data_IF_458284563301
#
_entry.id   IF_458284563301
#
_cell.length_a   1.000
_cell.length_b   1.000
_cell.length_c   1.000
_cell.angle_alpha   90.00
_cell.angle_beta   90.00
_cell.angle_gamma   90.00
#
_symmetry.space_group_name_H-M   'P 1'
#
loop_
_entity.id
_entity.type
_entity.pdbx_description
1 polymer ?
#
# COMPACT_ATOMS: atom_id res chain seq x y z
N UNK A 1 -17.10 3.28 2.31
CA UNK A 1 -17.45 4.96 2.76
C UNK A 1 -15.86 5.52 2.77
N UNK A 2 -15.92 6.53 2.84
CA UNK A 2 -14.51 7.12 2.95
C UNK A 2 -14.65 7.03 4.79
N UNK A 3 -13.13 6.74 5.04
CA UNK A 3 -12.38 6.54 6.12
C UNK A 3 -12.74 4.96 6.58
N UNK A 4 -13.43 4.00 5.56
CA UNK A 4 -13.55 2.80 6.13
C UNK A 4 -12.52 1.77 5.70
N UNK A 5 -11.63 2.31 4.81
CA UNK A 5 -10.20 1.37 3.60
C UNK A 5 -9.54 0.78 5.26
N UNK A 6 -9.45 -0.52 5.51
CA UNK A 6 -8.47 -0.91 5.97
C UNK A 6 -7.17 -1.87 5.35
N UNK A 7 -6.02 -1.25 5.54
CA UNK A 7 -4.97 -1.90 4.78
C UNK A 7 -5.12 -3.69 5.05
N UNK A 8 -4.89 -3.55 6.36
CA UNK A 8 -5.05 -5.67 6.79
C UNK A 8 -5.70 -6.16 6.29
N UNK A 9 -7.23 -5.41 5.96
CA UNK A 9 -8.39 -6.49 5.63
C UNK A 9 -7.86 -6.58 4.14
N UNK A 10 -8.12 -5.19 3.26
CA UNK A 10 -7.91 -5.30 2.22
C UNK A 10 -6.68 -6.07 1.87
N UNK A 11 -5.55 -6.71 2.02
CA UNK A 11 -4.53 -7.35 1.64
C UNK A 11 -5.22 -8.81 2.09
N UNK A 12 -6.11 -9.15 3.05
CA UNK A 12 -6.57 -10.28 3.32
C UNK A 12 -7.16 -10.66 2.55
N UNK A 13 -8.57 -9.62 2.34
CA UNK A 13 -9.75 -10.01 1.04
C UNK A 13 -9.37 -10.42 -0.38
N UNK A 14 -8.43 -9.44 -1.09
CA UNK A 14 -7.91 -9.11 -1.83
C UNK A 14 -6.65 -10.24 -2.57
N UNK A 15 -6.56 -11.25 -1.47
CA UNK A 15 -5.28 -12.50 -2.06
C UNK A 15 -3.98 -11.73 -2.30
N UNK A 16 -3.49 -10.54 -1.71
CA UNK A 16 -2.64 -9.89 -1.98
C UNK A 16 -1.65 -10.92 -0.95
N UNK A 17 -2.21 -11.29 0.53
CA UNK A 17 -1.13 -12.46 1.13
C UNK A 17 -0.59 -13.70 0.71
N UNK A 18 -1.68 -14.10 -0.68
CA UNK A 18 -1.01 -15.26 -1.68
C UNK A 18 -0.03 -14.77 -2.61
N UNK A 19 0.05 -13.62 -2.59
CA UNK A 19 0.62 -12.83 -4.01
C UNK A 19 2.65 -13.51 -3.70
N UNK A 20 3.21 -13.77 -4.89
CA UNK A 20 4.66 -13.98 -4.59
C UNK A 20 5.12 -12.40 -4.50
N UNK A 21 6.75 -12.21 -3.43
CA UNK A 21 7.23 -11.27 -3.50
C UNK A 21 7.50 -10.48 -4.74
N UNK A 22 7.74 -11.27 -5.87
CA UNK A 22 8.03 -10.46 -7.21
C UNK A 22 6.51 -9.97 -7.72
N UNK A 23 5.92 -10.38 -7.45
CA UNK A 23 4.50 -9.96 -8.04
C UNK A 23 3.84 -8.54 -6.81
N UNK A 24 4.25 -8.69 -5.35
CA UNK A 24 4.32 -7.35 -4.79
C UNK A 24 5.30 -6.38 -5.03
N UNK A 25 6.93 -6.91 -4.84
CA UNK A 25 7.92 -5.69 -5.88
C UNK A 25 7.39 -5.07 -6.89
N UNK A 26 6.34 -5.61 -7.82
CA UNK A 26 5.69 -5.31 -9.52
C UNK A 26 5.01 -3.85 -8.94
N UNK A 27 3.92 -4.22 -7.80
CA UNK A 27 2.82 -3.66 -7.25
C UNK A 27 3.57 -2.49 -6.97
N UNK A 28 4.53 -2.87 -5.99
CA UNK A 28 5.29 -1.36 -5.58
C UNK A 28 6.05 -0.58 -6.48
N UNK A 29 6.73 -1.39 -7.44
CA UNK A 29 7.38 -0.27 -8.82
C UNK A 29 6.33 0.47 -9.12
N UNK A 30 4.99 -0.13 -9.44
CA UNK A 30 3.91 0.67 -9.93
C UNK A 30 3.43 2.04 -9.23
N UNK A 31 3.48 1.73 -7.91
CA UNK A 31 3.03 2.52 -7.08
C UNK A 31 4.33 3.71 -6.37
N UNK A 32 5.24 3.65 -6.61
CA UNK A 32 6.48 3.77 -6.34
C UNK A 32 6.44 4.88 -7.92
N UNK A 33 5.95 6.37 -8.67
CA UNK A 33 5.84 7.15 -9.62
C UNK A 33 7.15 7.57 -9.66
N UNK A 34 7.61 8.11 -8.65
CA UNK A 34 8.87 8.95 -8.93
C UNK A 34 10.10 7.97 -9.03
N UNK A 35 10.43 6.72 -8.81
CA UNK A 35 11.42 5.38 -8.64
C UNK A 35 12.49 5.97 -7.61
N UNK A 36 11.72 6.83 -5.90
CA UNK A 36 12.54 7.09 -5.39
C UNK A 36 13.09 6.00 -4.48
N UNK A 37 12.14 4.55 -4.57
CA UNK A 37 12.48 3.37 -3.74
C UNK A 37 11.58 3.03 -2.20
N UNK A 38 11.00 4.54 -2.56
CA UNK A 38 9.89 4.21 -1.10
C UNK A 38 8.72 4.80 -1.86
N UNK A 39 7.13 4.11 -1.32
CA UNK A 39 6.04 4.93 -1.39
C UNK A 39 5.72 6.16 -0.20
N UNK A 40 5.68 7.51 -0.66
CA UNK A 40 5.50 8.26 0.01
C UNK A 40 3.40 8.42 0.14
N UNK A 41 3.20 9.17 0.62
CA UNK A 41 1.13 9.31 1.26
C UNK A 41 1.26 9.86 -0.47
N UNK A 42 1.78 10.99 -0.90
CA UNK A 42 0.98 11.31 -2.00
C UNK A 42 1.14 10.29 -3.09
N UNK A 43 1.25 9.15 -3.21
CA UNK A 43 1.68 8.13 -4.31
C UNK A 43 0.51 6.87 -3.66
N UNK A 44 0.58 6.67 -2.30
CA UNK A 44 -0.31 5.93 -1.39
C UNK A 44 -1.54 6.02 -1.67
N UNK A 45 -1.57 7.43 -1.45
CA UNK A 45 -3.38 7.85 -1.68
C UNK A 45 -4.47 6.94 -2.70
N UNK A 46 -3.62 6.81 -3.99
CA UNK A 46 -3.30 6.21 -5.37
C UNK A 46 -3.57 4.24 -5.09
N UNK A 47 -3.31 4.18 -3.87
CA UNK A 47 -3.53 2.49 -3.97
C UNK A 47 -4.42 1.86 -4.73
N UNK A 48 -5.60 2.52 -4.35
CA UNK A 48 -6.66 1.84 -4.97
C UNK A 48 -6.75 1.34 -5.98
N UNK A 49 -6.54 2.75 -7.29
CA UNK A 49 -6.56 3.18 -8.51
C UNK A 49 -5.57 2.17 -8.98
N UNK A 50 -4.76 1.15 -8.70
CA UNK A 50 -3.41 0.36 -9.24
C UNK A 50 -4.61 -0.79 -9.36
N UNK A 51 -5.15 -1.16 -8.48
CA UNK A 51 -6.03 -2.46 -8.46
C UNK A 51 -7.07 -2.71 -9.22
N UNK A 52 -7.89 -1.72 -8.84
CA UNK A 52 -9.60 -1.04 -9.94
C UNK A 52 -9.19 0.68 -10.93
N UNK A 53 -9.15 0.15 -12.16
CA UNK A 53 -9.32 1.50 -13.14
C UNK A 53 -11.08 2.09 -12.38
N UNK A 54 -10.55 3.54 -12.10
CA UNK A 54 -11.79 4.13 -11.33
C UNK A 54 -12.24 4.21 -9.67
N UNK A 55 -11.40 3.53 -9.26
CA UNK A 55 -11.30 3.44 -7.72
C UNK A 55 -11.18 4.55 -6.85
N UNK A 56 -11.97 4.95 -5.92
CA UNK A 56 -12.00 6.25 -5.17
C UNK A 56 -10.51 6.45 -4.90
N UNK A 57 -9.92 7.79 -4.47
CA UNK A 57 -8.62 7.97 -3.71
C UNK A 57 -9.14 7.38 -2.55
N UNK A 58 -7.84 7.08 -1.28
CA UNK A 58 -7.56 7.05 -0.31
C UNK A 58 -7.71 8.09 0.36
N UNK A 59 -8.48 8.74 1.91
CA UNK A 59 -8.55 9.68 2.42
C UNK A 59 -7.31 9.57 2.70
N UNK A 60 -6.68 11.09 3.39
CA UNK A 60 -5.58 11.37 4.04
C UNK A 60 -5.91 10.45 5.66
N UNK A 61 -6.68 10.37 6.08
CA UNK A 61 -6.42 9.50 7.42
C UNK A 61 -6.31 7.88 6.99
N UNK A 62 -7.16 7.59 5.99
CA UNK A 62 -6.48 5.72 5.44
C UNK A 62 -5.34 5.72 4.88
N UNK A 63 -5.12 6.64 4.08
CA UNK A 63 -3.45 6.78 3.81
C UNK A 63 -2.29 6.84 5.16
N UNK A 64 -2.35 7.46 5.76
CA UNK A 64 -1.85 7.38 7.35
C UNK A 64 -1.80 6.47 8.13
N UNK A 65 -3.02 5.71 8.05
CA UNK A 65 -3.39 4.57 8.84
C UNK A 65 -2.60 3.40 7.74
N UNK A 66 -2.79 3.26 6.52
CA UNK A 66 -1.93 2.54 5.85
C UNK A 66 -0.33 2.70 6.05
N UNK A 67 0.18 3.86 5.97
CA UNK A 67 1.51 4.50 6.06
C UNK A 67 1.82 3.96 7.58
N UNK A 68 1.39 4.28 8.23
CA UNK A 68 1.78 3.70 9.82
C UNK A 68 1.83 2.34 9.58
N UNK A 69 0.94 1.57 9.44
CA UNK A 69 0.58 0.19 9.33
C UNK A 69 2.22 -0.46 8.62
N UNK A 70 2.42 -0.24 7.66
CA UNK A 70 3.49 -0.50 6.85
C UNK A 70 4.93 0.21 6.77
N UNK A 71 4.97 1.51 7.26
CA UNK A 71 6.54 1.74 7.76
C UNK A 71 6.73 1.38 8.80
N UNK A 72 7.68 0.18 9.03
CA UNK A 72 8.10 -0.29 10.17
C UNK A 72 9.69 0.21 10.43
N UNK A 73 10.33 1.02 9.55
CA UNK A 73 11.50 1.76 10.29
C UNK A 73 11.87 3.27 10.81
N UNK A 74 9.86 3.96 10.59
CA UNK A 74 9.43 4.70 11.16
C UNK A 74 9.93 6.25 10.02
N UNK A 75 10.53 5.69 8.93
CA UNK A 75 11.10 6.91 8.08
C UNK A 75 9.56 7.64 7.75
N UNK A 76 8.58 7.31 7.45
CA UNK A 76 7.39 8.31 6.95
C UNK A 76 7.25 7.83 5.64
N UNK A 77 8.04 6.69 5.01
CA UNK A 77 7.64 5.81 3.68
C UNK A 77 7.23 4.37 3.72
N UNK A 78 6.79 4.13 2.94
CA UNK A 78 6.60 2.68 3.07
C UNK A 78 7.93 1.88 1.49
N UNK A 79 9.00 1.01 2.32
CA UNK A 79 10.05 0.39 1.49
C UNK A 79 9.26 -0.56 0.92
N UNK A 80 10.10 -1.17 0.07
CA UNK A 80 9.54 -2.29 -0.30
C UNK A 80 9.59 -3.40 0.21
N UNK A 81 10.08 -3.93 1.44
CA UNK A 81 9.66 -5.07 2.72
C UNK A 81 8.67 -4.63 3.69
N UNK A 82 7.93 -3.55 3.59
CA UNK A 82 6.67 -2.84 4.62
C UNK A 82 5.30 -3.71 3.52
N UNK A 83 5.80 -3.29 2.37
CA UNK A 83 4.31 -4.71 1.29
C UNK A 83 4.38 -5.45 1.91
N UNK A 84 5.54 -6.14 1.66
CA UNK A 84 6.17 -7.40 2.03
C UNK A 84 5.84 -7.99 3.74
N UNK A 85 5.66 -7.38 4.65
CA UNK A 85 5.66 -7.72 5.32
C UNK A 85 3.92 -7.97 5.66
N UNK A 86 3.11 -7.24 5.08
CA UNK A 86 1.08 -8.06 5.43
C UNK A 86 1.45 -8.73 4.86
N UNK A 87 2.25 -9.73 4.30
CA UNK A 87 1.99 -11.24 3.81
C UNK A 87 2.54 -12.18 5.15
N UNK A 88 3.37 -11.79 6.10
CA UNK A 88 3.67 -12.96 7.59
C UNK A 88 3.10 -12.27 8.62
N UNK A 89 2.19 -11.17 8.78
CA UNK A 89 1.22 -10.34 9.61
C UNK A 89 -0.50 -11.34 9.50
#
# INVERSE_FOLDING_TARGET
>A
APDSFSPKKFFQISGMSKKSSSQLKEIFRILDNDQSGFIEEDELKYFLQRFECGARVLTISETKTFLAAADHDGDGKIGAEGINLFKYR
#
